data_IF_943487611738
#
_entry.id   IF_943487611738
#
_cell.length_a   1.000
_cell.length_b   1.000
_cell.length_c   1.000
_cell.angle_alpha   90.00
_cell.angle_beta   90.00
_cell.angle_gamma   90.00
#
_symmetry.space_group_name_H-M   'P 1'
#
loop_
_entity.id
_entity.type
_entity.pdbx_description
1 polymer ?
#
# COMPACT_ATOMS: atom_id res chain seq x y z
N UNK A 1 5.99 -12.93 -2.12
CA UNK A 1 5.75 -13.79 -3.40
C UNK A 1 5.57 -13.23 -4.93
N UNK A 2 7.30 -13.80 -5.56
CA UNK A 2 7.13 -13.00 -6.61
C UNK A 2 6.13 -13.57 -7.77
N UNK A 3 5.47 -14.54 -7.18
CA UNK A 3 4.91 -15.49 -8.75
C UNK A 3 3.86 -14.66 -8.35
N UNK A 4 2.41 -14.79 -7.20
CA UNK A 4 1.44 -14.14 -7.11
C UNK A 4 1.13 -12.77 -6.51
N UNK A 5 2.35 -12.28 -6.23
CA UNK A 5 2.49 -10.93 -5.65
C UNK A 5 1.79 -10.88 -4.24
N UNK A 6 1.32 -12.03 -3.73
CA UNK A 6 1.12 -11.83 -2.12
C UNK A 6 1.97 -11.55 -0.96
N UNK A 7 2.16 -10.45 -0.12
CA UNK A 7 3.42 -10.16 0.61
C UNK A 7 2.22 -10.44 2.13
N UNK A 8 3.19 -10.80 3.29
CA UNK A 8 2.96 -10.67 4.56
C UNK A 8 4.19 -9.90 5.12
N UNK A 9 3.51 -9.71 6.29
CA UNK A 9 4.62 -9.31 7.84
C UNK A 9 4.77 -10.24 8.63
N UNK A 10 6.50 -10.61 9.31
CA UNK A 10 6.18 -11.35 10.35
C UNK A 10 7.28 -10.57 11.33
N UNK A 11 7.14 -10.54 12.19
CA UNK A 11 7.62 -10.11 13.57
C UNK A 11 8.22 -11.26 14.62
N UNK A 12 9.66 -10.77 15.06
CA UNK A 12 10.30 -11.91 15.77
C UNK A 12 11.65 -12.60 14.54
N UNK A 13 12.32 -13.34 15.30
CA UNK A 13 13.29 -13.88 15.03
C UNK A 13 12.96 -15.09 13.66
N UNK A 14 13.57 -14.53 12.54
CA UNK A 14 13.29 -15.37 11.19
C UNK A 14 14.55 -16.16 10.73
N UNK A 15 14.11 -17.56 10.37
CA UNK A 15 14.89 -18.23 10.40
C UNK A 15 14.85 -18.16 8.81
N UNK A 16 16.27 -18.18 8.17
CA UNK A 16 16.11 -17.88 6.76
C UNK A 16 16.84 -19.01 5.83
N UNK A 17 16.71 -20.23 6.91
CA UNK A 17 17.14 -21.56 6.02
C UNK A 17 16.08 -22.46 5.75
N UNK A 18 14.71 -22.02 6.14
CA UNK A 18 13.54 -23.03 5.71
C UNK A 18 13.07 -21.91 4.43
N UNK A 19 12.98 -22.44 3.13
CA UNK A 19 12.05 -22.17 2.39
C UNK A 19 10.33 -22.32 2.54
N UNK A 20 9.79 -21.62 2.85
CA UNK A 20 8.48 -20.89 2.94
C UNK A 20 7.76 -21.32 2.03
N UNK A 21 6.50 -21.93 1.25
CA UNK A 21 5.76 -21.86 0.52
C UNK A 21 4.43 -20.82 0.68
N UNK A 22 4.34 -20.26 -0.16
CA UNK A 22 3.37 -19.05 -0.29
C UNK A 22 2.20 -19.92 -0.11
N UNK A 23 1.13 -18.86 0.87
CA UNK A 23 -0.35 -19.33 1.32
C UNK A 23 -1.36 -19.36 0.27
N UNK A 24 -0.96 -18.25 -0.99
CA UNK A 24 -1.65 -18.14 -2.04
C UNK A 24 -1.69 -19.12 -3.21
N UNK A 25 -0.41 -19.43 -3.31
CA UNK A 25 0.45 -20.20 -4.94
C UNK A 25 1.32 -21.01 -4.74
N UNK A 26 1.35 -21.91 -3.51
CA UNK A 26 2.40 -22.49 -3.09
C UNK A 26 3.99 -22.62 -3.34
N UNK A 27 4.10 -21.40 -4.34
CA UNK A 27 5.77 -20.98 -4.61
C UNK A 27 6.99 -20.46 -3.71
N UNK A 28 7.48 -20.46 -4.04
CA UNK A 28 8.64 -19.90 -3.13
C UNK A 28 8.34 -18.60 -2.22
N UNK A 29 8.42 -18.30 -1.06
CA UNK A 29 8.43 -17.25 -0.36
C UNK A 29 9.93 -16.27 -0.36
N UNK A 30 10.13 -15.26 -0.76
CA UNK A 30 11.56 -14.77 -0.46
C UNK A 30 10.92 -13.43 0.82
N UNK A 31 12.30 -13.14 1.08
CA UNK A 31 12.41 -12.51 2.74
C UNK A 31 12.72 -11.27 2.23
N UNK A 32 12.28 -10.13 2.93
CA UNK A 32 13.10 -8.94 3.05
C UNK A 32 13.30 -8.31 4.82
N UNK A 33 14.37 -8.21 5.27
CA UNK A 33 14.71 -8.28 6.46
C UNK A 33 16.22 -7.97 7.13
N UNK A 34 16.04 -7.16 8.15
CA UNK A 34 15.28 -6.59 9.36
C UNK A 34 14.44 -5.26 8.58
N UNK A 35 13.29 -5.07 8.86
CA UNK A 35 12.82 -3.84 8.83
C UNK A 35 11.79 -3.05 10.03
N UNK A 36 11.57 -2.26 9.92
CA UNK A 36 10.58 -1.32 10.60
C UNK A 36 8.89 -1.84 10.01
N UNK A 37 8.37 -2.51 10.77
CA UNK A 37 6.77 -2.77 10.56
C UNK A 37 5.42 -2.25 11.69
N UNK A 38 6.34 -1.04 12.33
CA UNK A 38 5.27 -0.42 12.89
C UNK A 38 4.67 1.08 12.39
N UNK A 39 3.74 1.51 12.32
CA UNK A 39 3.53 2.29 11.94
C UNK A 39 4.23 3.81 11.53
N UNK A 40 4.33 4.04 9.90
CA UNK A 40 5.40 5.17 9.07
C UNK A 40 5.06 6.49 9.35
N UNK A 41 4.00 6.50 10.30
CA UNK A 41 3.26 8.52 10.29
C UNK A 41 2.78 8.42 12.10
N UNK A 42 2.85 8.92 12.41
CA UNK A 42 2.27 9.75 13.54
C UNK A 42 1.43 10.80 12.88
N UNK A 43 -0.14 10.30 13.04
CA UNK A 43 -1.48 10.99 12.51
C UNK A 43 -0.78 12.38 13.17
N UNK A 44 -1.13 12.19 14.73
CA UNK A 44 -1.73 13.60 15.87
C UNK A 44 -0.29 14.75 14.88
N UNK A 45 1.33 14.26 14.75
CA UNK A 45 2.39 15.04 14.58
C UNK A 45 1.66 15.84 12.80
N UNK A 46 1.07 14.90 12.36
CA UNK A 46 1.04 15.31 10.96
C UNK A 46 -0.25 16.53 10.76
N UNK A 47 -0.77 16.27 11.53
CA UNK A 47 -2.46 17.39 11.73
C UNK A 47 -1.32 18.37 12.36
N UNK A 48 -0.79 18.23 13.43
CA UNK A 48 -0.18 19.79 13.77
C UNK A 48 0.79 20.21 12.69
N UNK A 49 1.70 19.58 11.58
CA UNK A 49 2.40 20.56 10.80
C UNK A 49 1.32 21.18 9.76
N UNK A 50 0.05 20.11 9.62
CA UNK A 50 -1.03 21.01 8.13
C UNK A 50 -1.23 22.01 8.99
N UNK A 51 -1.55 22.30 10.21
CA UNK A 51 -1.71 23.58 10.49
C UNK A 51 -0.68 24.46 10.68
N UNK A 52 0.54 24.35 11.49
CA UNK A 52 1.70 25.05 11.10
C UNK A 52 1.85 25.87 9.40
N UNK A 53 1.66 24.99 8.53
CA UNK A 53 1.72 25.70 7.51
C UNK A 53 0.64 26.61 7.16
N UNK A 54 -0.14 26.99 7.77
CA UNK A 54 -1.07 28.35 7.54
C UNK A 54 -0.67 29.44 7.84
N UNK A 55 0.73 29.00 8.85
CA UNK A 55 1.33 30.33 9.57
C UNK A 55 2.59 31.25 9.13
N UNK A 56 3.15 29.74 8.02
CA UNK A 56 4.57 30.22 7.28
C UNK A 56 4.06 30.72 6.10
N UNK A 57 5.15 31.12 5.78
CA UNK A 57 5.30 31.70 3.98
C UNK A 57 6.43 30.79 3.52
N UNK A 58 5.65 29.88 2.61
CA UNK A 58 6.24 28.75 2.04
C UNK A 58 6.66 28.91 0.78
N UNK A 59 7.85 28.79 -0.13
CA UNK A 59 7.64 28.89 -1.41
C UNK A 59 6.46 27.53 -2.25
N UNK A 60 6.79 26.45 -1.64
CA UNK A 60 5.57 25.35 -1.97
C UNK A 60 4.60 24.83 -1.48
N UNK A 61 3.54 25.93 -0.66
CA UNK A 61 2.90 25.52 0.17
C UNK A 61 1.63 24.60 0.01
N UNK A 62 1.16 25.30 -0.95
CA UNK A 62 0.16 24.19 -2.06
C UNK A 62 0.82 23.05 -2.08
N UNK A 63 1.38 22.60 -2.19
CA UNK A 63 2.45 21.25 -2.35
C UNK A 63 2.22 20.45 -1.38
N UNK A 64 3.12 21.34 -0.21
CA UNK A 64 3.48 20.64 0.88
C UNK A 64 2.05 20.24 1.75
N UNK A 65 0.84 21.55 1.62
CA UNK A 65 -0.45 20.81 2.41
C UNK A 65 -0.93 19.85 1.61
N UNK A 66 -1.06 19.04 0.23
CA UNK A 66 -1.47 18.22 -0.30
C UNK A 66 -0.82 16.85 -0.41
N UNK A 67 0.96 17.00 0.61
CA UNK A 67 1.29 15.88 0.29
C UNK A 67 1.18 15.51 2.35
N UNK A 68 1.02 16.68 3.39
CA UNK A 68 0.57 16.01 4.42
C UNK A 68 -1.04 15.99 4.19
N UNK A 69 -1.92 16.49 3.33
CA UNK A 69 -3.05 15.72 3.37
C UNK A 69 -3.38 14.42 2.88
N UNK A 70 -2.33 14.28 2.61
CA UNK A 70 -2.30 12.61 1.44
C UNK A 70 -1.55 11.52 2.51
N UNK A 71 -0.91 11.82 2.92
CA UNK A 71 0.17 11.25 4.11
C UNK A 71 -0.73 10.96 5.51
N UNK A 72 -1.93 12.25 5.32
CA UNK A 72 -2.64 11.95 7.17
C UNK A 72 -3.91 10.70 6.54
N UNK A 73 -4.14 11.11 5.47
CA UNK A 73 -4.83 9.65 4.38
C UNK A 73 -4.37 8.68 4.99
N UNK A 74 -3.08 8.18 4.28
CA UNK A 74 -2.41 6.60 4.62
C UNK A 74 -1.88 6.83 6.01
N UNK A 75 -2.19 7.26 7.17
CA UNK A 75 -1.44 7.12 8.24
C UNK A 75 -1.46 5.77 9.10
N UNK A 76 -3.03 5.72 9.03
CA UNK A 76 -3.17 4.15 9.64
C UNK A 76 -3.41 2.86 8.34
N UNK A 77 -2.91 2.74 7.68
CA UNK A 77 -2.87 2.13 6.39
C UNK A 77 -1.88 0.98 6.53
N UNK A 78 -2.03 -0.22 6.01
CA UNK A 78 -1.18 -1.71 6.47
C UNK A 78 0.08 -1.01 5.94
N UNK A 79 0.91 -1.79 6.29
CA UNK A 79 2.71 -2.53 6.27
C UNK A 79 2.54 -2.55 4.55
N UNK A 80 3.79 -1.88 4.15
CA UNK A 80 3.67 -2.42 2.71
C UNK A 80 2.35 -2.00 1.39
N UNK A 81 2.79 -1.99 0.37
CA UNK A 81 1.73 -1.50 -0.65
C UNK A 81 2.21 -2.67 -2.17
N UNK A 82 0.82 -2.42 -3.08
CA UNK A 82 0.83 -3.11 -4.23
C UNK A 82 0.72 -2.02 -4.95
N UNK A 83 1.60 -2.28 -6.15
CA UNK A 83 1.44 -1.46 -7.72
C UNK A 83 0.90 -1.97 -8.25
N UNK A 84 -0.39 -1.51 -9.11
CA UNK A 84 -1.45 -1.69 -10.22
C UNK A 84 -0.69 -2.30 -11.67
N UNK A 85 0.02 -1.26 -11.94
CA UNK A 85 0.56 -1.47 -13.26
C UNK A 85 1.40 -2.74 -13.37
N UNK A 86 2.26 -2.98 -12.08
CA UNK A 86 2.94 -4.49 -11.88
C UNK A 86 2.32 -5.51 -12.10
N UNK A 87 0.70 -5.50 -11.15
CA UNK A 87 -0.12 -6.64 -11.09
C UNK A 87 -0.90 -6.74 -13.01
N UNK A 88 -1.03 -5.45 -13.15
CA UNK A 88 -1.98 -6.36 -14.67
C UNK A 88 -1.26 -6.03 -15.81
N UNK A 89 0.56 -5.43 -15.65
CA UNK A 89 1.75 -5.99 -16.79
C UNK A 89 1.57 -7.44 -16.66
N UNK A 90 1.76 -8.20 -15.26
CA UNK A 90 2.15 -9.45 -14.77
C UNK A 90 0.45 -10.77 -15.90
N UNK A 91 -0.45 -9.75 -15.45
CA UNK A 91 -1.59 -10.54 -15.97
C UNK A 91 -2.38 -10.45 -16.94
N UNK A 92 -1.69 -9.63 -17.88
CA UNK A 92 -1.97 -9.17 -19.10
C UNK A 92 -3.64 -8.19 -18.85
N UNK A 93 -3.71 -7.51 -17.72
CA UNK A 93 -4.92 -6.82 -17.67
C UNK A 93 -4.72 -5.43 -18.28
N UNK A 94 -5.42 -4.96 -18.49
CA UNK A 94 -5.92 -3.19 -18.90
C UNK A 94 -5.78 -2.75 -17.04
N UNK A 95 -5.00 -1.73 -16.88
CA UNK A 95 -4.56 -1.03 -15.63
C UNK A 95 -6.06 0.28 -15.50
N UNK A 96 -6.87 -0.28 -14.72
CA UNK A 96 -7.95 0.57 -13.83
C UNK A 96 -7.67 1.91 -13.39
N UNK A 97 -8.27 2.95 -12.76
CA UNK A 97 -7.98 3.85 -12.17
C UNK A 97 -7.91 3.57 -10.56
N UNK A 98 -6.36 3.82 -9.86
CA UNK A 98 -6.55 3.22 -8.66
C UNK A 98 -7.35 3.81 -7.61
N UNK A 99 -8.02 5.23 -7.90
CA UNK A 99 -9.38 5.37 -7.01
C UNK A 99 -10.88 4.80 -7.31
N UNK A 100 -10.39 4.01 -8.51
CA UNK A 100 -11.69 3.09 -8.77
C UNK A 100 -11.52 1.49 -7.80
N UNK A 101 -10.24 1.14 -7.73
CA UNK A 101 -9.53 0.12 -7.51
C UNK A 101 -9.92 0.25 -5.78
N UNK A 102 -9.33 1.57 -5.45
CA UNK A 102 -9.81 1.80 -3.63
C UNK A 102 -11.18 2.14 -3.48
N UNK A 103 -11.85 2.60 -4.06
CA UNK A 103 -13.07 2.88 -3.71
C UNK A 103 -14.12 1.24 -3.67
N UNK A 104 -13.55 0.51 -4.57
CA UNK A 104 -14.24 -0.60 -4.58
C UNK A 104 -13.70 -1.80 -3.92
N UNK A 105 -12.74 -1.76 -3.02
CA UNK A 105 -12.15 -2.55 -1.87
C UNK A 105 -12.87 -2.12 -0.56
N UNK A 106 -12.74 -0.19 -0.18
CA UNK A 106 -14.01 0.08 0.32
C UNK A 106 -15.21 -0.95 0.95
N UNK A 107 -15.39 -0.52 -0.64
CA UNK A 107 -16.89 -1.18 -0.63
C UNK A 107 -17.01 -2.73 -0.32
N UNK A 108 -16.39 -3.18 -0.79
CA UNK A 108 -16.28 -5.00 0.26
C UNK A 108 -15.91 -4.54 1.33
N UNK A 109 -15.58 -4.02 2.00
CA UNK A 109 -14.99 -3.70 3.52
C UNK A 109 -13.70 -3.95 3.77
N UNK A 110 -12.98 -3.98 2.77
CA UNK A 110 -11.32 -4.04 3.18
C UNK A 110 -10.90 -2.69 3.33
N UNK A 111 -9.68 -2.16 4.41
CA UNK A 111 -9.59 -1.01 4.46
C UNK A 111 -7.99 -0.76 2.87
N UNK A 112 -8.59 0.31 2.70
CA UNK A 112 -7.76 0.62 0.74
C UNK A 112 -7.20 2.08 1.31
N UNK A 113 -6.09 2.30 0.70
CA UNK A 113 -5.75 3.89 0.85
C UNK A 113 -4.40 4.08 -0.58
N UNK A 114 -4.57 5.01 -1.26
CA UNK A 114 -3.42 5.22 -2.18
C UNK A 114 -1.87 5.42 -1.43
N UNK A 115 -1.15 5.43 -1.88
CA UNK A 115 0.14 6.02 -1.36
C UNK A 115 1.39 7.01 -2.09
N UNK A 116 1.87 7.72 -1.19
CA UNK A 116 2.54 8.69 -1.71
C UNK A 116 3.92 8.13 -2.28
N UNK A 117 4.43 6.96 -1.97
CA UNK A 117 5.53 6.38 -2.23
C UNK A 117 5.21 6.16 -3.64
N UNK A 118 4.45 6.03 -4.50
CA UNK A 118 3.80 5.62 -5.94
C UNK A 118 2.15 6.49 -6.12
N UNK A 119 2.27 6.98 -7.22
CA UNK A 119 0.76 7.48 -7.33
C UNK A 119 -0.02 6.39 -8.23
N UNK A 120 0.48 4.94 -8.28
CA UNK A 120 -0.32 3.73 -8.57
C UNK A 120 -0.14 2.86 -8.07
N UNK A 121 0.38 2.63 -6.37
CA UNK A 121 0.33 2.03 -5.06
C UNK A 121 -0.88 2.13 -4.10
N UNK A 122 -1.31 1.39 -4.35
CA UNK A 122 -2.50 0.98 -2.93
C UNK A 122 -2.04 0.23 -1.90
N UNK A 123 -2.02 0.19 -0.35
CA UNK A 123 -2.19 0.19 0.60
C UNK A 123 -3.49 -0.50 0.61
N UNK A 124 -3.49 -1.58 1.49
CA UNK A 124 -5.01 -2.37 1.46
C UNK A 124 -4.58 -3.89 2.90
N UNK A 125 -5.13 -4.21 3.31
CA UNK A 125 -5.41 -5.36 4.30
C UNK A 125 -5.92 -7.01 3.30
N UNK A 126 -6.56 -6.49 2.21
CA UNK A 126 -6.86 -7.43 0.85
C UNK A 126 -5.61 -8.50 0.48
N UNK A 127 -5.87 -9.33 0.29
CA UNK A 127 -4.75 -10.48 0.22
C UNK A 127 -4.66 -10.30 -1.84
N UNK A 128 -3.72 -10.27 -2.32
CA UNK A 128 -3.11 -10.16 -3.56
C UNK A 128 -4.10 -11.23 -4.64
N UNK A 129 -4.73 -11.93 -4.35
CA UNK A 129 -5.46 -12.94 -5.16
C UNK A 129 -6.97 -11.79 -5.04
N UNK A 130 -7.47 -11.28 -4.18
CA UNK A 130 -8.32 -10.55 -4.18
C UNK A 130 -8.49 -9.17 -4.55
N UNK A 131 -7.19 -8.59 -4.61
CA UNK A 131 -6.99 -7.11 -5.72
C UNK A 131 -7.18 -7.23 -7.21
N UNK A 132 -6.65 -8.77 -7.26
CA UNK A 132 -6.17 -9.18 -8.51
C UNK A 132 -8.04 -9.78 -9.19
N UNK A 133 -8.91 -10.03 -8.44
CA UNK A 133 -10.10 -10.32 -8.61
C UNK A 133 -10.70 -8.86 -8.92
N UNK A 134 -10.62 -7.94 -8.11
CA UNK A 134 -11.24 -6.75 -8.36
C UNK A 134 -10.81 -6.31 -9.79
N UNK A 135 -9.40 -6.25 -9.85
CA UNK A 135 -9.00 -5.54 -11.31
C UNK A 135 -9.44 -6.28 -12.38
N UNK A 136 -9.83 -7.38 -12.49
CA UNK A 136 -10.77 -8.20 -13.24
C UNK A 136 -11.74 -8.05 -13.62
N UNK A 137 -12.61 -7.69 -12.44
CA UNK A 137 -14.20 -7.14 -12.63
C UNK A 137 -14.40 -5.94 -13.22
N UNK A 138 -13.04 -4.97 -12.86
CA UNK A 138 -13.46 -3.68 -13.62
C UNK A 138 -12.78 -3.48 -15.23
N UNK A 139 -12.82 -4.36 -15.64
CA UNK A 139 -12.50 -4.53 -17.17
C UNK A 139 -14.09 -3.79 -17.97
#
# INVERSE_FOLDING_TARGET
CFRCFHRETQKGLFNNKQTIPCSECGSKMDFAGPLWLGNLVDWQFCEIMRREVKHKVLKQREKIVKTLDFIIEESNAPATYYVLDKICDKMALPVPSTRKIVKTLKEKGFEATATHFNPKGIRTNAKAAMLIEIVEESK
#
